data_IF_463333469432
#
_entry.id   IF_463333469432
#
_cell.length_a   1.000
_cell.length_b   1.000
_cell.length_c   1.000
_cell.angle_alpha   90.00
_cell.angle_beta   90.00
_cell.angle_gamma   90.00
#
_symmetry.space_group_name_H-M   'P 1'
#
loop_
_entity.id
_entity.type
_entity.pdbx_description
1 polymer ?
#
# COMPACT_ATOMS: atom_id res chain seq x y z
N UNK A 1 79.40 18.10 28.94
CA UNK A 1 78.22 17.39 29.16
C UNK A 1 76.71 17.59 28.56
N UNK A 2 76.31 17.03 27.35
CA UNK A 2 75.38 18.01 26.47
C UNK A 2 73.81 17.00 26.91
N UNK A 3 73.21 17.74 27.42
CA UNK A 3 71.54 17.50 27.52
C UNK A 3 70.97 17.40 26.56
N UNK A 4 70.70 16.51 26.30
CA UNK A 4 69.60 16.46 25.34
C UNK A 4 67.85 16.21 26.06
N UNK A 5 67.17 17.55 25.14
CA UNK A 5 65.55 17.28 25.76
C UNK A 5 64.66 16.80 24.29
N UNK A 6 63.91 15.74 24.91
CA UNK A 6 63.24 15.10 24.21
C UNK A 6 61.99 15.74 24.26
N UNK A 7 61.47 16.59 23.12
CA UNK A 7 59.77 16.52 22.93
C UNK A 7 59.19 15.47 22.67
N UNK A 8 58.27 15.35 23.46
CA UNK A 8 56.73 14.43 23.45
C UNK A 8 55.86 15.26 22.48
N UNK A 9 55.69 14.91 20.99
CA UNK A 9 54.71 15.69 20.75
C UNK A 9 53.75 14.39 20.40
N UNK A 10 52.43 15.07 21.52
CA UNK A 10 51.45 14.31 21.39
C UNK A 10 50.21 14.72 20.44
N UNK A 11 50.35 13.57 19.20
CA UNK A 11 49.06 13.54 18.34
C UNK A 11 47.60 13.28 18.79
N UNK A 12 46.92 14.05 19.17
CA UNK A 12 45.59 13.88 18.97
C UNK A 12 44.74 13.49 18.08
N UNK A 13 44.62 12.42 17.76
CA UNK A 13 43.58 11.44 16.60
C UNK A 13 41.97 11.72 17.03
N UNK A 14 41.62 13.04 16.72
CA UNK A 14 40.91 13.19 16.43
C UNK A 14 39.64 12.64 15.65
N UNK A 15 38.73 11.49 16.55
CA UNK A 15 38.16 10.16 16.13
C UNK A 15 37.08 11.00 15.55
N UNK A 16 36.52 11.45 14.54
CA UNK A 16 35.37 12.08 13.63
C UNK A 16 34.39 10.79 14.07
N UNK A 17 33.63 10.59 15.23
CA UNK A 17 32.23 10.03 15.23
C UNK A 17 31.58 10.16 13.93
N UNK A 18 31.14 9.19 13.23
CA UNK A 18 30.08 9.22 12.26
C UNK A 18 28.86 8.83 12.92
N UNK A 19 28.20 10.05 13.02
CA UNK A 19 26.73 8.93 13.64
C UNK A 19 25.88 8.70 12.18
N UNK A 20 25.63 7.47 12.01
CA UNK A 20 24.60 6.41 11.03
C UNK A 20 23.83 7.81 10.77
N UNK A 21 23.31 8.47 9.73
CA UNK A 21 22.08 9.07 9.41
C UNK A 21 20.94 7.86 9.84
N UNK A 22 20.11 8.33 11.01
CA UNK A 22 18.35 7.75 11.17
C UNK A 22 18.01 7.39 10.06
N UNK A 23 18.10 7.06 8.80
CA UNK A 23 16.80 7.18 7.81
C UNK A 23 15.59 6.74 8.35
N UNK A 24 14.63 8.15 9.02
CA UNK A 24 13.45 7.91 9.14
C UNK A 24 12.67 7.14 7.79
N UNK A 25 12.57 5.64 7.78
CA UNK A 25 12.22 5.31 7.08
C UNK A 25 10.13 5.45 7.27
N UNK A 26 9.76 7.01 6.47
CA UNK A 26 8.58 7.43 6.49
C UNK A 26 7.88 6.07 6.15
N UNK A 27 7.02 5.82 7.27
CA UNK A 27 5.51 4.66 7.50
C UNK A 27 4.72 5.21 6.37
N UNK A 28 4.70 4.30 4.95
CA UNK A 28 3.84 4.86 4.33
C UNK A 28 2.47 4.50 4.98
N UNK A 29 1.30 6.10 4.62
CA UNK A 29 0.36 5.86 5.45
C UNK A 29 -0.74 6.14 4.09
N UNK A 30 -1.78 5.54 4.49
CA UNK A 30 -2.77 5.39 3.75
C UNK A 30 -3.51 6.44 3.30
N UNK A 31 -3.77 7.18 1.88
CA UNK A 31 -4.27 8.54 2.04
C UNK A 31 -5.99 8.24 1.88
N UNK A 32 -7.05 8.95 2.47
CA UNK A 32 -7.82 8.54 2.81
C UNK A 32 -9.02 9.00 1.41
N UNK A 33 -8.57 10.19 1.04
CA UNK A 33 -9.12 10.95 -0.47
C UNK A 33 -8.90 10.39 -1.69
N UNK A 34 -7.36 9.57 -1.79
CA UNK A 34 -6.87 9.19 -2.74
C UNK A 34 -7.82 7.91 -2.64
N UNK A 35 -8.05 7.11 -1.71
CA UNK A 35 -8.99 6.08 -1.27
C UNK A 35 -10.55 6.18 -2.03
N UNK A 36 -10.67 7.32 -1.51
CA UNK A 36 -12.72 7.32 -1.87
C UNK A 36 -12.44 7.85 -3.31
N UNK A 37 -11.63 8.70 -4.18
CA UNK A 37 -12.01 8.84 -5.40
C UNK A 37 -11.20 7.86 -6.49
N UNK A 38 -9.97 7.60 -6.28
CA UNK A 38 -9.22 6.31 -7.31
C UNK A 38 -9.48 5.09 -6.46
N UNK A 39 -9.18 4.57 -5.49
CA UNK A 39 -9.68 3.14 -5.47
C UNK A 39 -11.07 2.82 -4.80
N UNK A 40 -11.31 3.05 -4.16
CA UNK A 40 -13.11 2.82 -3.69
C UNK A 40 -14.26 2.06 -5.42
N UNK A 41 -13.49 3.19 -6.35
CA UNK A 41 -14.31 2.86 -7.69
C UNK A 41 -14.05 1.92 -8.18
N UNK A 42 -12.83 1.16 -7.94
CA UNK A 42 -12.27 -0.36 -8.62
C UNK A 42 -13.22 -1.28 -7.83
N UNK A 43 -13.74 -1.45 -7.01
CA UNK A 43 -14.43 -2.36 -6.06
C UNK A 43 -15.98 -1.92 -6.98
N UNK A 44 -16.36 -1.37 -7.25
CA UNK A 44 -17.95 -0.45 -8.35
C UNK A 44 -17.60 -1.74 -9.61
N UNK A 45 -16.59 -1.62 -10.30
CA UNK A 45 -15.92 -1.59 -11.45
C UNK A 45 -16.71 -2.64 -12.11
N UNK A 46 -17.15 -3.07 -13.27
CA UNK A 46 -17.26 -4.10 -14.25
C UNK A 46 -16.13 -4.69 -15.08
N UNK A 47 -16.06 -6.10 -14.89
CA UNK A 47 -15.21 -6.31 -15.60
C UNK A 47 -15.37 -7.32 -16.13
N UNK A 48 -15.40 -8.08 -17.74
CA UNK A 48 -15.67 -9.68 -18.43
C UNK A 48 -15.58 -10.88 -17.64
N UNK A 49 -16.24 -11.29 -17.72
CA UNK A 49 -16.34 -12.68 -17.16
C UNK A 49 -16.02 -12.57 -15.06
N UNK A 50 -15.96 -11.67 -14.95
CA UNK A 50 -16.42 -11.63 -13.27
C UNK A 50 -17.35 -10.81 -12.24
N UNK A 51 -17.83 -11.07 -11.23
CA UNK A 51 -18.58 -10.46 -10.70
C UNK A 51 -17.64 -9.13 -9.62
N UNK A 52 -18.37 -7.77 -9.47
CA UNK A 52 -17.59 -6.81 -9.13
C UNK A 52 -17.54 -7.23 -7.72
N UNK A 53 -16.61 -6.29 -7.23
CA UNK A 53 -16.02 -6.59 -5.46
C UNK A 53 -17.21 -6.83 -4.83
N UNK A 54 -18.02 -5.79 -4.60
CA UNK A 54 -18.81 -5.13 -3.91
C UNK A 54 -20.04 -6.90 -3.82
N UNK A 55 -20.03 -7.56 -4.56
CA UNK A 55 -20.87 -8.57 -4.87
C UNK A 55 -20.71 -9.46 -4.05
N UNK A 56 -19.59 -9.57 -4.04
CA UNK A 56 -19.13 -10.53 -2.97
C UNK A 56 -18.57 -9.92 -1.68
N UNK A 57 -18.26 -9.29 -1.29
CA UNK A 57 -17.37 -8.40 -0.41
C UNK A 57 -18.69 -7.52 0.58
N UNK A 58 -19.98 -7.52 -0.15
CA UNK A 58 -20.87 -6.85 1.09
C UNK A 58 -21.71 -7.86 2.48
N UNK A 59 -21.12 -9.03 2.24
CA UNK A 59 -21.52 -9.95 3.12
C UNK A 59 -20.33 -11.26 3.40
N UNK A 60 -20.30 -11.35 4.29
CA UNK A 60 -19.56 -12.78 4.60
C UNK A 60 -18.06 -13.11 4.57
N UNK A 61 -17.25 -12.31 4.34
CA UNK A 61 -15.88 -12.09 3.87
C UNK A 61 -14.74 -11.06 4.90
N UNK A 62 -13.76 -11.75 5.36
CA UNK A 62 -12.74 -10.57 6.19
C UNK A 62 -13.10 -9.28 5.67
N UNK A 63 -12.63 -8.89 4.37
CA UNK A 63 -13.15 -8.01 3.63
C UNK A 63 -14.88 -7.36 3.16
N UNK A 64 -15.52 -6.71 4.08
CA UNK A 64 -16.56 -6.23 4.23
C UNK A 64 -16.75 -4.63 3.61
N UNK A 65 -17.10 -4.76 2.90
CA UNK A 65 -17.53 -3.64 2.42
C UNK A 65 -19.20 -2.56 2.58
N UNK A 66 -19.30 -1.58 3.15
CA UNK A 66 -20.85 -1.32 3.33
C UNK A 66 -22.06 -1.26 1.70
N UNK A 67 -22.90 -1.69 2.07
CA UNK A 67 -23.82 -2.05 0.88
C UNK A 67 -24.21 -0.88 -0.12
N UNK A 68 -24.25 -0.44 -0.64
CA UNK A 68 -24.37 0.37 -1.44
C UNK A 68 -26.11 1.14 -1.55
N UNK A 69 -26.26 2.71 -1.14
CA UNK A 69 -27.73 2.72 -0.92
C UNK A 69 -28.42 2.63 -2.38
N UNK A 70 -29.87 2.31 -1.95
CA UNK A 70 -30.69 1.96 -3.26
C UNK A 70 -30.68 3.42 -4.34
N UNK A 71 -30.41 2.95 -5.64
CA UNK A 71 -29.91 3.92 -6.29
C UNK A 71 -29.05 4.90 -6.80
N UNK A 72 -27.72 4.40 -6.03
CA UNK A 72 -26.87 5.37 -5.76
C UNK A 72 -25.31 4.46 -6.35
N UNK A 73 -25.08 4.99 -7.30
CA UNK A 73 -23.25 4.61 -7.78
C UNK A 73 -22.56 4.71 -7.27
N UNK A 74 -22.26 4.91 -5.93
CA UNK A 74 -20.91 4.88 -5.09
C UNK A 74 -21.27 5.70 -3.57
N UNK A 75 -20.70 5.25 -2.96
CA UNK A 75 -20.88 5.32 -1.15
C UNK A 75 -20.91 7.11 -1.11
N UNK A 76 -21.80 7.42 0.08
CA UNK A 76 -21.33 8.40 0.54
C UNK A 76 -19.78 8.61 1.15
N UNK A 77 -19.53 10.04 2.08
CA UNK A 77 -18.16 9.92 2.65
C UNK A 77 -18.27 8.64 3.90
N UNK A 78 -19.49 8.85 4.94
CA UNK A 78 -19.72 7.93 6.21
C UNK A 78 -18.75 6.42 5.92
N UNK A 79 -19.86 5.85 4.58
CA UNK A 79 -19.92 4.47 4.12
C UNK A 79 -18.35 4.40 3.57
N UNK A 80 -18.08 5.63 3.22
CA UNK A 80 -16.48 5.01 2.71
C UNK A 80 -15.51 5.39 3.40
N UNK A 81 -15.78 5.73 4.83
CA UNK A 81 -14.51 6.12 5.60
C UNK A 81 -14.48 4.45 6.66
N UNK A 82 -16.29 3.82 6.55
CA UNK A 82 -16.36 2.23 7.03
C UNK A 82 -15.41 1.41 5.70
N UNK A 83 -15.58 1.20 4.72
CA UNK A 83 -14.84 0.54 3.56
C UNK A 83 -13.71 0.91 3.81
N UNK A 84 -12.69 2.61 3.88
CA UNK A 84 -11.67 2.62 4.17
C UNK A 84 -10.95 1.82 5.59
N UNK A 85 -11.72 1.60 6.32
CA UNK A 85 -11.43 1.36 7.47
C UNK A 85 -11.26 -0.34 7.54
N UNK A 86 -12.18 -1.38 6.92
CA UNK A 86 -12.15 -2.40 6.49
C UNK A 86 -11.45 -2.64 5.31
N UNK A 87 -10.86 -1.67 4.30
CA UNK A 87 -9.91 -2.07 3.65
C UNK A 87 -8.21 -2.29 4.40
N UNK A 88 -8.31 -1.32 5.31
CA UNK A 88 -7.17 -1.36 5.95
C UNK A 88 -6.88 -2.94 6.59
N UNK A 89 -7.67 -3.65 7.07
CA UNK A 89 -7.15 -4.81 7.66
C UNK A 89 -6.42 -5.28 6.28
N UNK A 90 -6.71 -5.30 5.67
CA UNK A 90 -6.05 -6.46 4.11
C UNK A 90 -4.92 -6.19 3.41
N UNK A 91 -4.62 -4.80 3.93
CA UNK A 91 -3.15 -4.00 3.55
C UNK A 91 -1.85 -3.92 4.32
N UNK A 92 -0.94 -3.85 4.03
CA UNK A 92 -0.06 -3.69 4.85
C UNK A 92 0.66 -2.63 4.08
N UNK A 93 0.59 -1.28 4.96
CA UNK A 93 1.12 -0.14 3.56
C UNK A 93 2.76 0.15 3.83
N UNK A 94 3.20 0.34 2.77
CA UNK A 94 4.05 0.28 2.11
C UNK A 94 5.00 -1.38 1.81
N UNK A 95 3.83 -2.15 1.52
CA UNK A 95 4.42 -3.46 1.22
C UNK A 95 2.97 -4.25 0.34
N UNK A 96 2.90 -3.72 -1.15
CA UNK A 96 2.18 -4.07 -1.75
C UNK A 96 1.74 -5.67 -1.84
N UNK A 97 2.77 -6.33 -2.52
CA UNK A 97 3.17 -7.66 -2.28
C UNK A 97 2.99 -8.46 -1.25
N UNK A 98 2.40 -7.96 -0.21
CA UNK A 98 1.93 -8.55 1.22
C UNK A 98 0.45 -8.10 1.57
N UNK A 99 0.31 -7.52 0.99
CA UNK A 99 -1.12 -6.48 0.85
C UNK A 99 -1.92 -7.13 0.26
N UNK A 100 -3.00 -7.95 1.11
CA UNK A 100 -3.89 -9.19 0.43
C UNK A 100 -5.11 -8.65 -0.78
N UNK A 101 -5.44 -7.21 -0.20
CA UNK A 101 -6.00 -6.48 -0.94
C UNK A 101 -5.27 -6.81 -2.72
N UNK A 102 -4.23 -7.31 -3.13
CA UNK A 102 -3.53 -6.99 -3.95
C UNK A 102 -3.34 -8.33 -4.18
N UNK A 103 -2.76 -9.14 -3.74
CA UNK A 103 -2.37 -10.12 -4.04
C UNK A 103 -3.17 -11.46 -4.58
N UNK A 104 -4.76 -11.69 -3.37
CA UNK A 104 -5.94 -12.10 -3.46
C UNK A 104 -6.48 -11.97 -4.58
N UNK A 105 -6.73 -11.25 -5.53
CA UNK A 105 -7.38 -11.01 -6.72
C UNK A 105 -6.17 -11.39 -7.76
N UNK A 106 -4.88 -11.42 -7.84
CA UNK A 106 -4.23 -11.51 -8.96
C UNK A 106 -3.70 -12.32 -9.05
N UNK A 107 -3.65 -13.03 -10.64
CA UNK A 107 -3.08 -14.86 -11.13
C UNK A 107 -2.06 -14.93 -10.27
N UNK A 108 -2.27 -16.40 -10.45
CA UNK A 108 -1.19 -16.90 -9.26
C UNK A 108 0.51 -16.84 -10.58
N UNK A 109 0.61 -16.40 -11.85
CA UNK A 109 1.60 -16.60 -12.61
C UNK A 109 1.80 -15.35 -12.52
N UNK A 110 1.03 -14.04 -12.01
CA UNK A 110 1.42 -13.07 -12.30
C UNK A 110 1.70 -12.83 -10.18
N UNK A 111 1.96 -13.69 -9.34
CA UNK A 111 2.28 -13.45 -7.87
C UNK A 111 1.32 -13.07 -6.92
N UNK A 112 0.43 -14.21 -7.39
CA UNK A 112 -1.24 -13.64 -6.69
C UNK A 112 -0.82 -15.22 -5.88
N UNK A 113 -2.24 -15.15 -4.80
CA UNK A 113 -2.21 -16.00 -3.80
C UNK A 113 -2.93 -17.11 -4.89
N UNK A 114 -3.05 -18.47 -4.20
CA UNK A 114 -3.91 -19.77 -4.89
C UNK A 114 -4.77 -19.47 -4.72
N UNK A 115 -5.55 -19.12 -4.50
CA UNK A 115 -6.99 -19.15 -4.46
C UNK A 115 -7.61 -17.32 -3.88
N UNK A 116 -8.69 -17.46 -4.73
CA UNK A 116 -9.50 -16.58 -4.73
C UNK A 116 -11.67 -16.57 -5.31
N UNK A 117 -12.18 -16.93 -4.37
CA UNK A 117 -13.39 -17.67 -4.81
C UNK A 117 -14.18 -16.92 -5.78
N UNK A 118 -14.03 -15.39 -5.74
CA UNK A 118 -14.38 -14.16 -7.14
C UNK A 118 -13.94 -14.57 -8.05
N UNK A 119 -12.41 -15.13 -8.45
CA UNK A 119 -11.83 -15.44 -9.34
C UNK A 119 -10.27 -14.54 -9.61
N UNK A 120 -9.82 -14.54 -10.56
CA UNK A 120 -8.95 -13.71 -10.17
C UNK A 120 -9.18 -12.71 -11.28
N UNK A 121 -9.29 -11.02 -10.15
CA UNK A 121 -9.29 -9.92 -11.74
C UNK A 121 -8.50 -9.42 -12.27
N UNK A 122 -7.23 -9.34 -11.73
CA UNK A 122 -6.28 -9.01 -12.70
C UNK A 122 -5.32 -9.76 -13.35
N UNK A 123 -4.74 -10.59 -14.12
CA UNK A 123 -3.94 -11.10 -15.01
C UNK A 123 -2.05 -11.01 -14.87
N UNK A 124 -2.47 -9.46 -14.67
CA UNK A 124 -1.12 -9.17 -14.82
C UNK A 124 -0.52 -7.83 -13.54
N UNK A 125 0.43 -7.44 -12.64
CA UNK A 125 0.82 -6.76 -12.20
C UNK A 125 0.53 -5.31 -13.13
N UNK A 126 0.68 -5.34 -14.17
CA UNK A 126 0.72 -3.88 -15.39
C UNK A 126 -0.60 -3.82 -15.46
N UNK A 127 -1.57 -4.23 -14.83
CA UNK A 127 -3.25 -3.60 -15.16
C UNK A 127 -3.30 -2.38 -14.18
N UNK A 128 -4.05 -1.24 -15.11
CA UNK A 128 -3.87 -0.01 -14.36
C UNK A 128 -4.53 -0.02 -12.88
N UNK A 129 -5.62 -0.71 -12.90
CA UNK A 129 -6.63 -0.71 -11.83
C UNK A 129 -5.50 -1.29 -10.40
N UNK A 130 -4.70 -2.79 -10.85
CA UNK A 130 -3.52 -2.98 -9.69
C UNK A 130 -2.34 -2.16 -9.29
N UNK A 131 -2.17 -1.49 -10.36
CA UNK A 131 -1.13 -0.35 -10.59
C UNK A 131 -1.26 0.91 -9.73
N UNK A 132 -2.65 1.16 -9.66
CA UNK A 132 -3.58 2.43 -8.71
C UNK A 132 -3.34 1.99 -7.03
N UNK A 133 -4.09 0.43 -7.16
CA UNK A 133 -3.43 0.06 -5.76
C UNK A 133 -2.37 0.44 -5.13
N UNK A 134 -1.60 -0.11 -5.98
CA UNK A 134 -0.16 -0.19 -5.65
C UNK A 134 0.50 0.79 -4.77
N UNK A 135 0.00 2.47 -6.13
CA UNK A 135 0.77 3.20 -6.02
C UNK A 135 0.04 3.52 -4.21
N UNK A 136 -1.36 3.56 -3.88
CA UNK A 136 -1.93 4.23 -3.00
C UNK A 136 -0.94 3.30 -1.55
N UNK A 137 -0.54 2.02 -1.43
CA UNK A 137 -0.62 0.80 -0.68
C UNK A 137 1.07 1.46 -0.37
N UNK A 138 1.61 2.58 -1.17
CA UNK A 138 3.18 2.50 -0.99
C UNK A 138 2.88 3.97 -0.34
N UNK A 139 2.05 4.55 -0.41
CA UNK A 139 1.57 6.13 -0.31
C UNK A 139 1.68 7.07 -0.93
N UNK A 140 1.71 6.90 -2.11
CA UNK A 140 2.08 7.64 -3.25
C UNK A 140 0.83 8.24 -3.28
N UNK A 141 0.47 10.18 -3.37
CA UNK A 141 -0.81 10.80 -3.07
C UNK A 141 -1.24 11.02 -4.48
N UNK A 142 -0.15 11.07 -5.68
CA UNK A 142 -0.68 10.98 -6.63
C UNK A 142 -0.74 9.70 -7.76
N UNK A 143 -1.66 9.39 -8.31
CA UNK A 143 -1.51 8.35 -9.55
C UNK A 143 -1.12 8.23 -10.54
N UNK A 144 -0.07 7.76 -11.45
CA UNK A 144 0.42 8.41 -12.60
C UNK A 144 -0.75 8.23 -13.52
N UNK A 145 -0.98 9.79 -14.07
CA UNK A 145 -1.86 9.39 -15.23
C UNK A 145 -2.65 11.28 -14.64
N UNK A 146 -2.74 11.62 -13.99
CA UNK A 146 -2.71 13.67 -13.73
C UNK A 146 -2.02 13.90 -14.62
#
# INVERSE_FOLDING_TARGET
MYTTVFYWALMLAGMLSQQPASSSASSASLNFEVFRTKIQPIFLARRPGHARCIACHGSGTPLRLQPLPPGSATWNEEDSRKNFQAVQRVVLPGVPLKSRLLIHPLAEEAGGDFYHNGGKHWSSQNDPEWQALKAWVLGETRTSGD
#
